data_IF_808644285023
#
_entry.id   IF_808644285023
#
_cell.length_a   1.000
_cell.length_b   1.000
_cell.length_c   1.000
_cell.angle_alpha   90.00
_cell.angle_beta   90.00
_cell.angle_gamma   90.00
#
_symmetry.space_group_name_H-M   'P 1'
#
loop_
_entity.id
_entity.type
_entity.pdbx_description
1 polymer ?
#
# COMPACT_ATOMS: atom_id res chain seq x y z
N UNK A 1 53.13 37.14 4.31
CA UNK A 1 52.80 35.96 4.72
C UNK A 1 51.78 35.92 5.72
N UNK A 2 51.57 36.81 6.88
CA UNK A 2 50.64 36.47 7.65
C UNK A 2 49.46 36.67 7.25
N UNK A 3 49.03 37.06 6.19
CA UNK A 3 47.32 37.41 5.76
C UNK A 3 46.70 35.73 5.52
N UNK A 4 47.75 35.31 4.80
CA UNK A 4 47.33 34.19 3.96
C UNK A 4 47.00 32.83 5.26
N UNK A 5 47.63 32.61 6.16
CA UNK A 5 47.19 31.65 7.35
C UNK A 5 46.05 32.33 7.87
N UNK A 6 45.98 33.71 8.19
CA UNK A 6 44.49 33.89 8.83
C UNK A 6 43.24 33.32 7.62
N UNK A 7 43.16 33.62 6.22
CA UNK A 7 42.34 33.72 5.58
C UNK A 7 42.20 31.50 5.30
N UNK A 8 43.54 31.10 5.90
CA UNK A 8 43.08 29.42 5.76
C UNK A 8 42.25 29.44 6.86
N UNK A 9 42.77 29.46 8.17
CA UNK A 9 42.08 28.90 9.31
C UNK A 9 40.62 29.37 9.42
N UNK A 10 40.18 30.57 8.88
CA UNK A 10 38.61 31.09 8.56
C UNK A 10 37.99 29.85 7.77
N UNK A 11 38.47 29.72 6.67
CA UNK A 11 37.76 28.97 5.38
C UNK A 11 38.09 27.65 6.78
N UNK A 12 38.74 26.95 7.26
CA UNK A 12 38.76 25.49 8.26
C UNK A 12 37.46 25.94 8.82
N UNK A 13 37.62 26.86 10.04
CA UNK A 13 36.46 26.94 11.07
C UNK A 13 35.16 26.93 10.23
N UNK A 14 35.11 27.61 8.85
CA UNK A 14 33.59 27.80 8.09
C UNK A 14 33.38 26.32 7.73
N UNK A 15 34.15 25.58 7.18
CA UNK A 15 34.28 24.55 7.08
C UNK A 15 33.60 23.32 7.62
N UNK A 16 34.06 23.47 8.95
CA UNK A 16 33.83 22.73 10.07
C UNK A 16 32.42 23.01 10.85
N UNK A 17 32.10 24.34 11.29
CA UNK A 17 30.81 24.60 11.30
C UNK A 17 29.69 24.53 10.28
N UNK A 18 30.10 24.54 8.93
CA UNK A 18 28.92 23.93 8.09
C UNK A 18 28.51 22.03 8.11
N UNK A 19 29.54 21.70 8.45
CA UNK A 19 29.78 19.84 8.62
C UNK A 19 29.01 19.70 9.97
N UNK A 20 28.99 20.31 10.86
CA UNK A 20 28.55 20.64 12.29
C UNK A 20 27.19 20.35 12.25
N UNK A 21 26.56 21.51 11.46
CA UNK A 21 25.32 21.71 11.06
C UNK A 21 24.56 21.03 10.27
N UNK A 22 25.20 20.55 8.90
CA UNK A 22 24.76 19.32 8.09
C UNK A 22 24.72 18.44 9.11
N UNK A 23 25.38 18.01 9.59
CA UNK A 23 25.16 16.52 10.39
C UNK A 23 24.20 16.67 11.42
N UNK A 24 23.64 17.81 11.81
CA UNK A 24 22.08 17.45 12.96
C UNK A 24 21.44 18.15 12.11
N UNK A 25 21.25 18.06 11.12
CA UNK A 25 20.19 17.84 9.96
C UNK A 25 19.81 17.26 9.75
N UNK A 26 21.13 16.32 9.14
CA UNK A 26 21.20 14.67 8.25
C UNK A 26 20.71 13.76 9.68
N UNK A 27 20.87 13.90 10.95
CA UNK A 27 20.91 13.28 11.98
C UNK A 27 19.12 12.62 11.81
N UNK A 28 18.20 13.31 12.18
CA UNK A 28 17.25 12.95 12.20
C UNK A 28 16.59 11.83 10.33
N UNK A 29 17.15 12.26 10.05
CA UNK A 29 16.98 11.28 8.42
C UNK A 29 17.80 9.99 8.23
N UNK A 30 18.37 9.78 9.33
CA UNK A 30 19.65 8.87 9.42
C UNK A 30 19.57 8.02 10.59
N UNK A 31 18.69 8.96 11.83
CA UNK A 31 18.14 8.07 12.56
C UNK A 31 16.85 7.25 12.06
N UNK A 32 16.04 7.98 10.88
CA UNK A 32 14.99 7.22 10.49
C UNK A 32 15.30 6.34 9.60
N UNK A 33 16.52 6.16 8.58
CA UNK A 33 17.11 5.23 7.58
C UNK A 33 17.25 3.93 8.83
N UNK A 34 18.16 4.67 10.42
CA UNK A 34 18.42 3.59 10.62
C UNK A 34 17.28 2.53 11.30
N UNK A 35 16.19 3.11 11.60
CA UNK A 35 15.13 2.32 12.40
C UNK A 35 14.58 1.49 11.18
N UNK A 36 14.35 2.40 9.54
CA UNK A 36 13.79 1.63 9.09
C UNK A 36 14.55 0.19 8.73
N UNK A 37 16.22 0.04 8.45
CA UNK A 37 17.30 -0.81 8.34
C UNK A 37 16.93 -1.68 10.03
N UNK A 38 16.10 -1.34 11.05
CA UNK A 38 16.16 -2.44 11.74
C UNK A 38 17.45 -2.61 12.63
N UNK A 39 18.38 -1.22 12.38
CA UNK A 39 19.73 -1.53 13.38
C UNK A 39 19.31 -0.42 14.46
N UNK A 40 18.41 0.16 14.73
CA UNK A 40 17.89 1.01 16.31
C UNK A 40 16.68 0.90 16.04
N UNK A 41 16.34 0.01 17.68
CA UNK A 41 14.79 0.02 17.73
C UNK A 41 14.59 1.79 18.30
N UNK A 42 13.61 1.92 17.51
CA UNK A 42 12.71 2.85 17.66
C UNK A 42 12.37 3.81 19.26
N UNK A 43 12.16 4.87 19.18
CA UNK A 43 12.08 5.56 20.94
C UNK A 43 10.75 4.92 21.43
N UNK A 44 10.90 4.41 22.30
CA UNK A 44 9.98 4.09 22.96
C UNK A 44 9.03 4.59 23.46
N UNK A 45 7.72 5.28 22.91
CA UNK A 45 6.92 6.51 23.90
C UNK A 45 6.28 5.68 24.55
N UNK A 46 7.11 6.50 26.20
CA UNK A 46 6.43 6.36 26.94
C UNK A 46 5.66 6.96 27.31
N UNK A 47 4.20 6.66 26.74
CA UNK A 47 2.83 7.27 27.34
C UNK A 47 2.88 7.21 28.83
N UNK A 48 2.89 8.48 29.28
CA UNK A 48 2.69 9.39 30.63
C UNK A 48 1.37 9.54 30.27
N UNK A 49 0.68 8.42 31.20
CA UNK A 49 -1.02 8.48 31.56
C UNK A 49 -1.05 9.41 32.75
N UNK A 50 -1.13 10.63 32.20
CA UNK A 50 -1.94 11.71 32.82
C UNK A 50 -3.21 11.20 33.43
N UNK A 51 -3.45 11.25 34.82
CA UNK A 51 -4.42 11.00 35.85
C UNK A 51 -5.53 12.25 36.15
N UNK A 52 -6.25 12.25 35.00
CA UNK A 52 -7.25 13.41 35.12
C UNK A 52 -8.41 13.06 36.35
N UNK A 53 -8.81 13.26 37.04
CA UNK A 53 -9.26 13.45 38.76
C UNK A 53 -10.84 14.48 38.13
N UNK A 54 -11.77 13.50 37.80
CA UNK A 54 -13.35 14.18 37.80
C UNK A 54 -13.77 13.73 38.83
N UNK A 55 -14.67 14.41 40.10
CA UNK A 55 -15.68 14.71 40.77
C UNK A 55 -16.82 14.48 40.10
N UNK A 56 -17.70 13.75 40.96
CA UNK A 56 -18.97 12.97 40.25
C UNK A 56 -20.55 14.26 40.40
N UNK A 57 -21.02 14.16 39.39
CA UNK A 57 -22.44 15.34 39.56
C UNK A 57 -23.48 13.95 38.90
N UNK A 58 -24.68 14.28 39.95
CA UNK A 58 -25.62 13.32 40.45
C UNK A 58 -26.57 13.36 38.63
N UNK A 59 -26.79 11.71 38.37
CA UNK A 59 -28.37 11.00 38.54
C UNK A 59 -29.56 11.84 37.75
N UNK A 60 -30.37 11.84 36.71
CA UNK A 60 -31.29 10.26 37.44
C UNK A 60 -31.64 9.48 35.84
N UNK A 61 -31.44 8.24 36.10
CA UNK A 61 -32.68 6.76 36.51
C UNK A 61 -34.02 7.06 35.45
N UNK A 62 -33.72 5.65 34.72
CA UNK A 62 -34.78 4.88 34.02
C UNK A 62 -35.05 4.72 32.85
N UNK A 63 -35.42 3.52 32.25
CA UNK A 63 -35.57 2.72 32.23
C UNK A 63 -35.71 1.36 32.10
N UNK A 64 -36.00 0.46 33.16
CA UNK A 64 -36.58 -1.17 32.34
C UNK A 64 -35.72 -1.71 31.29
N UNK A 65 -35.38 -3.44 31.89
CA UNK A 65 -35.39 -4.76 31.15
C UNK A 65 -36.67 -5.37 30.34
N UNK A 66 -36.39 -5.95 29.34
CA UNK A 66 -37.36 -6.45 28.68
C UNK A 66 -36.54 -8.27 28.81
N UNK A 67 -37.08 -8.94 29.18
CA UNK A 67 -37.11 -10.30 28.88
C UNK A 67 -38.11 -10.81 28.05
N UNK A 68 -38.07 -12.19 27.73
CA UNK A 68 -39.50 -13.13 27.09
C UNK A 68 -38.86 -13.46 25.43
N UNK A 69 -38.61 -13.95 25.30
CA UNK A 69 -38.74 -15.23 24.70
C UNK A 69 -39.71 -15.17 23.76
N UNK A 70 -39.38 -15.84 22.35
CA UNK A 70 -40.39 -17.07 21.80
C UNK A 70 -39.59 -17.66 20.48
N UNK A 71 -39.78 -18.84 21.03
CA UNK A 71 -39.49 -19.96 20.01
C UNK A 71 -40.35 -19.62 18.79
N UNK A 72 -40.07 -20.50 17.71
CA UNK A 72 -41.12 -21.16 17.39
C UNK A 72 -40.61 -22.28 16.57
N UNK A 73 -41.38 -23.32 17.20
CA UNK A 73 -41.19 -24.70 16.53
C UNK A 73 -41.44 -24.92 14.88
N UNK A 74 -40.62 -25.82 14.47
CA UNK A 74 -40.70 -26.49 12.98
C UNK A 74 -42.10 -26.29 12.25
N UNK A 75 -41.87 -26.09 10.80
CA UNK A 75 -41.66 -27.54 10.40
C UNK A 75 -41.44 -27.77 9.47
N UNK A 76 -41.13 -29.77 9.49
CA UNK A 76 -40.57 -30.17 8.88
C UNK A 76 -41.68 -30.25 7.42
N UNK A 77 -40.80 -29.90 6.40
CA UNK A 77 -40.90 -29.90 5.11
C UNK A 77 -40.30 -30.74 4.31
N UNK A 78 -40.59 -31.75 3.97
CA UNK A 78 -40.40 -32.84 2.99
C UNK A 78 -40.96 -32.68 1.68
N UNK A 79 -40.59 -32.23 0.82
CA UNK A 79 -40.94 -31.97 -0.57
C UNK A 79 -40.32 -32.58 -1.77
N UNK A 80 -40.81 -33.06 -2.71
CA UNK A 80 -40.30 -34.56 -3.09
C UNK A 80 -39.67 -34.91 -4.62
N UNK A 81 -39.17 -35.81 -4.41
CA UNK A 81 -38.74 -36.43 -5.94
C UNK A 81 -39.84 -36.53 -6.87
N UNK A 82 -39.25 -35.58 -8.13
CA UNK A 82 -40.07 -35.35 -8.70
C UNK A 82 -39.31 -35.09 -9.78
N UNK A 83 -38.79 -35.13 -11.69
CA UNK A 83 -39.62 -35.93 -12.44
C UNK A 83 -38.23 -36.44 -13.54
N UNK A 84 -37.82 -37.14 -13.65
CA UNK A 84 -38.09 -37.89 -15.24
C UNK A 84 -38.00 -37.34 -15.82
N UNK A 85 -36.86 -37.40 -16.82
CA UNK A 85 -36.49 -37.00 -18.34
C UNK A 85 -36.27 -38.87 -18.82
N UNK A 86 -37.72 -39.49 -19.47
CA UNK A 86 -37.72 -40.46 -20.56
C UNK A 86 -36.60 -40.99 -21.10
N UNK A 87 -35.92 -42.23 -20.87
CA UNK A 87 -35.48 -43.14 -21.90
C UNK A 87 -36.26 -43.72 -22.37
N UNK A 88 -35.83 -43.27 -23.92
CA UNK A 88 -37.50 -44.46 -24.47
C UNK A 88 -36.94 -45.84 -24.64
N UNK A 89 -38.24 -46.32 -24.40
CA UNK A 89 -38.71 -47.73 -24.43
C UNK A 89 -37.62 -48.70 -25.13
N UNK A 90 -37.56 -49.74 -24.86
CA UNK A 90 -36.79 -50.90 -24.76
C UNK A 90 -37.83 -51.46 -26.06
N UNK A 91 -37.45 -51.71 -27.11
CA UNK A 91 -38.01 -52.54 -27.85
C UNK A 91 -37.46 -53.91 -28.28
N UNK A 92 -38.26 -54.65 -26.87
CA UNK A 92 -37.95 -56.39 -26.80
C UNK A 92 -37.82 -57.14 -28.08
N UNK A 93 -36.53 -57.31 -28.67
CA UNK A 93 -36.08 -58.52 -29.67
C UNK A 93 -35.99 -59.41 -28.89
N UNK A 94 -37.20 -60.59 -29.09
CA UNK A 94 -37.15 -61.69 -28.68
C UNK A 94 -36.08 -62.31 -28.88
N UNK A 95 -35.37 -63.34 -28.12
CA UNK A 95 -33.95 -64.10 -28.51
C UNK A 95 -34.28 -65.06 -28.89
N UNK A 96 -34.37 -65.32 -30.65
CA UNK A 96 -34.52 -66.36 -31.48
C UNK A 96 -33.25 -67.38 -31.07
N UNK A 97 -34.20 -68.49 -30.33
CA UNK A 97 -33.49 -69.84 -29.84
C UNK A 97 -32.23 -70.14 -30.36
N UNK A 98 -30.95 -69.64 -30.98
CA UNK A 98 -29.96 -70.60 -31.40
C UNK A 98 -30.25 -72.16 -31.52
N UNK A 99 -30.41 -72.63 -33.07
CA UNK A 99 -30.51 -73.86 -33.07
C UNK A 99 -28.97 -74.49 -32.62
N UNK A 100 -29.45 -75.80 -32.10
CA UNK A 100 -28.70 -76.52 -31.46
C UNK A 100 -27.16 -77.01 -32.43
N UNK A 101 -26.24 -76.74 -32.32
CA UNK A 101 -25.18 -76.91 -32.89
C UNK A 101 -24.41 -77.84 -32.63
N UNK A 102 -24.65 -79.15 -32.81
CA UNK A 102 -23.51 -80.41 -31.84
C UNK A 102 -21.94 -79.69 -32.14
N UNK A 103 -21.43 -79.33 -30.92
CA UNK A 103 -20.22 -78.89 -30.82
C UNK A 103 -19.63 -80.14 -30.53
N UNK A 104 -18.49 -80.66 -31.21
CA UNK A 104 -17.56 -81.94 -31.07
C UNK A 104 -16.74 -81.33 -29.47
N UNK A 105 -16.78 -81.93 -28.45
CA UNK A 105 -16.30 -81.60 -27.02
C UNK A 105 -15.18 -81.18 -27.12
N UNK A 106 -14.43 -79.89 -27.22
CA UNK A 106 -13.47 -79.68 -26.87
C UNK A 106 -12.34 -80.61 -26.18
N UNK A 107 -11.23 -80.68 -26.85
CA UNK A 107 -10.11 -81.43 -25.44
C UNK A 107 -9.81 -80.37 -24.48
N UNK A 108 -9.74 -80.75 -23.29
CA UNK A 108 -9.24 -80.05 -22.04
C UNK A 108 -7.92 -78.86 -22.73
N UNK A 109 -7.02 -79.58 -23.63
CA UNK A 109 -5.91 -78.88 -24.17
C UNK A 109 -6.49 -77.85 -25.33
N UNK A 110 -7.45 -78.05 -25.95
CA UNK A 110 -7.59 -77.03 -26.64
C UNK A 110 -9.01 -75.88 -25.91
N UNK A 111 -9.24 -75.85 -24.82
CA UNK A 111 -9.73 -75.17 -23.73
C UNK A 111 -8.54 -74.31 -22.78
N UNK A 112 -7.15 -74.91 -22.59
CA UNK A 112 -6.19 -74.17 -22.01
C UNK A 112 -5.77 -73.34 -22.76
N UNK A 113 -5.60 -73.38 -24.13
CA UNK A 113 -4.97 -72.78 -25.40
C UNK A 113 -5.61 -71.32 -25.74
N UNK A 114 -6.95 -71.82 -25.86
CA UNK A 114 -8.22 -70.23 -25.76
C UNK A 114 -8.13 -69.58 -24.82
N UNK A 115 -8.29 -70.32 -23.37
CA UNK A 115 -8.29 -69.28 -22.19
C UNK A 115 -6.98 -68.37 -22.12
N UNK A 116 -5.93 -69.12 -22.57
CA UNK A 116 -4.43 -68.30 -22.38
C UNK A 116 -4.46 -66.90 -23.89
N UNK A 117 -4.81 -67.24 -25.13
CA UNK A 117 -5.27 -66.51 -25.96
C UNK A 117 -6.38 -64.89 -25.53
N UNK A 118 -7.17 -65.71 -24.58
CA UNK A 118 -8.19 -64.60 -24.32
C UNK A 118 -7.64 -63.94 -23.50
N UNK A 119 -6.58 -64.31 -22.84
CA UNK A 119 -6.04 -63.46 -21.75
C UNK A 119 -4.93 -62.90 -22.06
N UNK A 120 -4.12 -63.20 -22.84
CA UNK A 120 -3.09 -62.25 -23.83
C UNK A 120 -3.86 -61.27 -24.35
N UNK A 121 -4.69 -61.77 -25.33
CA UNK A 121 -5.84 -60.27 -25.49
C UNK A 121 -6.30 -59.70 -24.73
N UNK A 122 -6.86 -59.66 -23.37
CA UNK A 122 -7.04 -59.17 -22.49
C UNK A 122 -6.08 -58.31 -21.87
N UNK A 123 -5.11 -58.65 -21.82
CA UNK A 123 -3.91 -57.74 -21.68
C UNK A 123 -3.73 -56.87 -22.38
N UNK A 124 -3.46 -57.00 -23.68
CA UNK A 124 -3.10 -56.42 -24.49
C UNK A 124 -4.15 -55.37 -24.83
N UNK A 125 -5.51 -55.43 -24.83
CA UNK A 125 -6.01 -54.56 -24.93
C UNK A 125 -6.45 -53.57 -23.37
N UNK A 126 -6.08 -54.18 -22.21
CA UNK A 126 -5.93 -53.24 -21.03
C UNK A 126 -4.73 -52.31 -21.43
N UNK A 127 -3.42 -52.80 -21.99
CA UNK A 127 -2.68 -51.79 -22.18
C UNK A 127 -2.67 -50.89 -23.39
N UNK A 128 -3.47 -51.27 -24.15
CA UNK A 128 -4.05 -50.25 -24.98
C UNK A 128 -4.79 -49.10 -24.62
N UNK A 129 -5.61 -49.52 -24.20
CA UNK A 129 -6.91 -48.66 -23.24
C UNK A 129 -5.84 -47.32 -22.08
N UNK A 130 -4.87 -48.38 -21.51
CA UNK A 130 -3.93 -47.51 -20.32
C UNK A 130 -3.20 -46.18 -20.99
N UNK A 131 -2.45 -46.59 -22.21
CA UNK A 131 -1.86 -45.64 -22.98
C UNK A 131 -2.60 -44.86 -23.81
N UNK A 132 -3.96 -45.05 -24.00
CA UNK A 132 -5.21 -43.73 -24.96
C UNK A 132 -5.48 -43.08 -23.58
N UNK A 133 -5.63 -43.43 -22.52
CA UNK A 133 -5.90 -42.56 -21.18
C UNK A 133 -4.84 -41.41 -20.58
N UNK A 134 -3.27 -42.49 -20.35
CA UNK A 134 -1.97 -41.57 -20.48
C UNK A 134 -2.48 -40.40 -21.46
N UNK A 135 -2.09 -40.51 -23.00
CA UNK A 135 -2.47 -40.10 -24.35
C UNK A 135 -3.78 -38.67 -23.97
N UNK A 136 -4.50 -38.71 -23.96
CA UNK A 136 -5.87 -37.78 -23.56
C UNK A 136 -5.61 -37.29 -22.43
N UNK A 137 -4.82 -38.04 -21.36
CA UNK A 137 -4.55 -36.78 -19.44
C UNK A 137 -3.31 -36.39 -20.58
N UNK A 138 -2.12 -36.52 -21.01
CA UNK A 138 -1.41 -35.71 -21.58
C UNK A 138 -1.62 -34.36 -22.70
N UNK A 139 -2.51 -34.60 -23.11
CA UNK A 139 -3.22 -33.55 -23.78
C UNK A 139 -4.25 -32.79 -23.24
N UNK A 140 -4.92 -33.10 -22.39
CA UNK A 140 -5.45 -32.35 -21.61
C UNK A 140 -4.87 -31.61 -20.52
N UNK A 141 -3.76 -32.25 -20.04
CA UNK A 141 -2.53 -31.29 -19.46
C UNK A 141 -1.75 -30.22 -20.20
N UNK A 142 -1.33 -30.47 -21.25
CA UNK A 142 -0.86 -29.50 -22.17
C UNK A 142 -1.85 -28.45 -22.21
N UNK A 143 -3.20 -28.84 -22.51
CA UNK A 143 -4.09 -27.25 -22.55
C UNK A 143 -4.36 -26.62 -21.86
N UNK A 144 -4.15 -27.19 -20.66
CA UNK A 144 -4.51 -26.63 -19.17
C UNK A 144 -2.89 -26.10 -19.21
N UNK A 145 -2.30 -26.07 -19.36
CA UNK A 145 -0.98 -25.15 -19.02
C UNK A 145 -0.82 -24.07 -20.09
N UNK A 146 -1.46 -24.67 -21.57
CA UNK A 146 -1.46 -23.22 -22.20
C UNK A 146 -2.77 -22.03 -21.55
N UNK A 147 -3.24 -22.90 -21.41
CA UNK A 147 -4.65 -21.66 -21.05
C UNK A 147 -4.28 -21.15 -19.50
N UNK A 148 -3.47 -21.56 -18.27
CA UNK A 148 -2.86 -21.09 -16.85
C UNK A 148 -2.01 -20.02 -18.04
N UNK A 149 -0.98 -19.83 -18.99
CA UNK A 149 -0.33 -19.37 -18.99
C UNK A 149 -0.93 -18.06 -20.15
N UNK A 150 -1.91 -18.39 -20.43
CA UNK A 150 -2.53 -17.06 -21.54
C UNK A 150 -3.36 -16.06 -20.28
N UNK A 151 -4.12 -16.90 -19.35
CA UNK A 151 -4.63 -16.54 -18.38
C UNK A 151 -3.64 -15.52 -17.55
N UNK A 152 -2.05 -16.24 -17.24
CA UNK A 152 -1.02 -14.87 -16.72
C UNK A 152 -0.84 -13.78 -17.84
N UNK A 153 -0.83 -14.61 -18.85
CA UNK A 153 -0.41 -12.75 -19.84
C UNK A 153 -1.53 -11.81 -19.50
N UNK A 154 -2.64 -12.66 -19.76
CA UNK A 154 -4.06 -11.72 -19.58
C UNK A 154 -3.88 -10.34 -18.31
N UNK A 155 -3.39 -11.26 -17.64
CA UNK A 155 -3.48 -10.57 -15.55
C UNK A 155 -2.55 -9.40 -16.05
N UNK A 156 -1.20 -9.93 -16.70
CA UNK A 156 -0.26 -9.04 -17.10
C UNK A 156 -0.15 -7.49 -17.34
N UNK A 157 -1.68 -8.04 -18.53
CA UNK A 157 -1.55 -6.89 -19.43
C UNK A 157 -2.63 -5.82 -18.41
N UNK A 158 -3.64 -6.33 -17.96
CA UNK A 158 -4.38 -5.62 -16.89
C UNK A 158 -4.06 -4.67 -16.08
N UNK A 159 -2.58 -5.38 -15.21
CA UNK A 159 -1.86 -5.02 -14.69
C UNK A 159 -1.42 -3.86 -14.81
N UNK A 160 -0.51 -3.68 -16.13
CA UNK A 160 -0.15 -2.81 -16.77
C UNK A 160 -0.88 -1.60 -16.90
N UNK A 161 -2.28 -2.24 -17.77
CA UNK A 161 -3.05 -0.89 -17.96
C UNK A 161 -3.64 -0.08 -17.12
N UNK A 162 -3.91 -0.58 -15.65
CA UNK A 162 -4.22 0.02 -14.20
C UNK A 162 -2.93 0.93 -13.92
N UNK A 163 -2.00 0.62 -13.90
CA UNK A 163 -0.54 1.25 -13.68
C UNK A 163 -0.30 2.54 -14.11
N UNK A 164 -0.66 2.19 -15.93
CA UNK A 164 -0.84 3.64 -16.79
C UNK A 164 -2.12 4.56 -16.46
N UNK A 165 -3.30 3.64 -16.40
CA UNK A 165 -4.19 4.89 -15.78
C UNK A 165 -3.74 5.49 -14.20
N UNK A 166 -3.28 5.01 -13.63
CA UNK A 166 -2.46 5.75 -12.50
C UNK A 166 -2.20 6.61 -12.68
N UNK A 167 -0.88 6.50 -13.51
CA UNK A 167 0.27 7.51 -13.82
C UNK A 167 -0.30 8.56 -14.06
N UNK A 168 -1.42 8.68 -15.42
CA UNK A 168 -1.93 9.17 -16.37
C UNK A 168 -2.92 10.19 -15.20
N UNK A 169 -3.76 9.83 -14.42
CA UNK A 169 -4.53 10.63 -13.62
C UNK A 169 -3.16 11.10 -12.34
N UNK A 170 -2.57 10.54 -12.10
CA UNK A 170 -1.39 11.12 -11.39
C UNK A 170 -0.79 12.48 -11.94
N UNK A 171 -0.64 12.67 -13.33
CA UNK A 171 -0.02 13.58 -14.02
C UNK A 171 -1.23 14.84 -14.14
N UNK A 172 -2.54 14.42 -14.76
CA UNK A 172 -3.37 15.24 -14.91
C UNK A 172 -3.56 16.20 -13.35
N UNK A 173 -3.79 15.54 -12.26
CA UNK A 173 -3.86 15.74 -10.62
C UNK A 173 -3.31 17.37 -10.67
N UNK A 174 -1.40 16.59 -11.08
CA UNK A 174 -0.39 17.59 -11.16
C UNK A 174 -0.40 18.75 -11.89
N UNK A 175 -0.95 18.05 -13.00
CA UNK A 175 -0.69 19.98 -14.14
C UNK A 175 -2.03 20.39 -13.16
N UNK A 176 -2.96 20.23 -12.92
CA UNK A 176 -3.82 20.76 -12.41
C UNK A 176 -3.35 21.70 -11.14
N UNK A 177 -2.89 20.92 -10.44
CA UNK A 177 -2.30 21.83 -9.12
C UNK A 177 -1.42 23.44 -9.58
N UNK A 178 -0.36 22.57 -10.64
CA UNK A 178 0.50 23.59 -11.27
C UNK A 178 -0.09 24.71 -12.22
N UNK A 179 -1.27 24.99 -12.64
CA UNK A 179 -2.16 25.63 -13.03
C UNK A 179 -2.86 26.36 -12.11
N UNK A 180 -3.76 25.93 -11.09
CA UNK A 180 -4.05 26.99 -9.97
C UNK A 180 -3.28 27.45 -8.71
N UNK A 181 -1.86 26.63 -8.92
CA UNK A 181 -0.84 27.95 -8.20
C UNK A 181 0.07 29.20 -9.31
N UNK A 182 -0.10 28.83 -10.34
CA UNK A 182 -0.04 29.95 -11.02
C UNK A 182 -1.34 30.80 -11.69
N UNK A 183 -2.04 30.55 -11.18
CA UNK A 183 -3.19 31.22 -11.30
C UNK A 183 -3.19 31.95 -9.92
N UNK A 184 -2.72 31.60 -8.54
CA UNK A 184 -2.96 32.11 -7.50
C UNK A 184 -1.88 32.99 -7.50
N UNK A 185 -0.88 32.50 -8.39
CA UNK A 185 0.89 33.28 -8.00
C UNK A 185 0.45 34.91 -8.99
N UNK A 186 -0.77 34.77 -9.85
CA UNK A 186 -0.97 36.07 -10.81
C UNK A 186 -1.77 36.93 -10.52
N UNK A 187 -2.49 35.74 -9.59
CA UNK A 187 -3.64 36.96 -8.14
C UNK A 187 -3.28 37.68 -7.23
N UNK A 188 -1.90 36.98 -6.79
CA UNK A 188 -1.29 37.73 -5.80
C UNK A 188 -0.18 38.73 -6.48
N UNK A 189 0.17 38.63 -7.92
CA UNK A 189 1.05 39.53 -8.07
C UNK A 189 0.03 41.15 -8.56
N UNK A 190 -1.03 40.92 -9.53
CA UNK A 190 -1.93 41.80 -9.50
C UNK A 190 -2.21 42.46 -8.18
N UNK A 191 -2.44 42.17 -7.08
CA UNK A 191 -2.82 42.49 -6.02
C UNK A 191 -2.08 43.50 -5.58
N UNK A 192 -0.51 43.28 -5.75
CA UNK A 192 0.29 43.86 -5.06
C UNK A 192 0.98 44.70 -5.74
N UNK A 193 0.40 44.77 -6.82
CA UNK A 193 0.67 46.20 -8.22
C UNK A 193 -0.48 46.75 -7.35
N UNK A 194 -1.77 46.89 -7.27
CA UNK A 194 -2.02 47.54 -6.91
C UNK A 194 -2.42 48.68 -5.52
N UNK A 195 -2.00 47.05 -4.66
CA UNK A 195 -1.29 48.15 -3.71
C UNK A 195 0.08 48.79 -3.48
N UNK A 196 0.83 48.60 -4.82
CA UNK A 196 1.97 49.50 -5.14
C UNK A 196 1.51 50.76 -5.71
N UNK A 197 0.48 51.03 -6.34
CA UNK A 197 -0.25 52.17 -7.16
C UNK A 197 -0.76 52.81 -6.15
N UNK A 198 -1.23 52.44 -5.23
CA UNK A 198 -2.45 53.17 -4.00
C UNK A 198 -1.37 53.61 -2.86
N UNK A 199 0.03 53.03 -2.57
CA UNK A 199 0.69 53.56 -1.77
C UNK A 199 1.75 54.68 -2.64
N UNK A 200 1.53 54.70 -4.22
CA UNK A 200 2.49 55.86 -4.73
C UNK A 200 1.60 57.27 -4.83
N UNK A 201 0.06 56.59 -4.77
CA UNK A 201 -0.70 57.97 -5.30
C UNK A 201 -0.74 58.77 -3.68
N UNK A 202 -0.64 58.00 -2.75
CA UNK A 202 -0.95 58.56 -1.12
C UNK A 202 0.33 59.35 -0.81
N UNK A 203 1.74 58.79 -1.70
CA UNK A 203 3.14 59.27 -1.27
C UNK A 203 2.86 60.72 -2.24
N UNK A 204 2.78 60.66 -3.38
CA UNK A 204 2.43 61.81 -4.08
C UNK A 204 1.09 63.26 -3.66
N UNK A 205 0.39 62.70 -2.79
CA UNK A 205 -0.73 63.51 -1.72
C UNK A 205 0.23 64.05 -0.83
N UNK A 206 1.33 63.30 -0.41
CA UNK A 206 1.57 63.69 1.00
C UNK A 206 3.19 64.42 0.86
N UNK A 207 3.58 64.60 -1.03
CA UNK A 207 4.56 65.29 -1.13
C UNK A 207 3.53 66.89 -1.71
N UNK A 208 2.63 66.89 -2.08
CA UNK A 208 2.08 67.79 -2.52
C UNK A 208 1.61 68.51 -1.09
N UNK A 209 0.82 67.91 0.00
CA UNK A 209 0.40 68.90 0.91
C UNK A 209 2.49 69.47 1.97
N UNK A 210 2.94 68.69 1.64
CA UNK A 210 4.83 68.87 2.40
C UNK A 210 5.13 69.93 1.48
N UNK A 211 5.11 70.31 0.22
CA UNK A 211 5.00 71.60 -0.65
C UNK A 211 4.39 73.12 -0.17
N UNK A 212 2.94 72.41 -0.30
CA UNK A 212 1.75 73.49 0.31
C UNK A 212 1.77 73.99 1.52
N UNK A 213 2.78 73.07 2.56
CA UNK A 213 3.21 73.87 3.77
C UNK A 213 4.70 74.72 3.58
N UNK A 214 5.58 74.51 2.93
CA UNK A 214 6.83 75.00 2.61
C UNK A 214 6.30 76.22 2.00
N UNK A 215 5.50 76.32 0.98
CA UNK A 215 4.98 77.50 0.18
C UNK A 215 4.33 78.69 1.18
N UNK A 216 3.82 77.99 2.27
CA UNK A 216 2.90 79.05 3.60
C UNK A 216 4.00 79.50 4.08
N UNK A 217 5.06 78.83 4.60
CA UNK A 217 6.25 78.97 5.44
C UNK A 217 7.24 80.30 4.83
N UNK A 218 7.15 80.12 3.70
CA UNK A 218 8.31 80.94 3.09
C UNK A 218 7.26 82.16 2.44
N UNK A 219 5.95 82.60 2.13
CA UNK A 219 5.24 83.38 2.45
C UNK A 219 5.06 84.31 3.74
N UNK A 220 5.25 83.83 4.90
CA UNK A 220 4.71 84.26 6.50
C UNK A 220 6.42 84.70 6.54
N UNK A 221 7.54 84.04 6.08
CA UNK A 221 9.06 84.54 6.33
C UNK A 221 8.96 86.26 5.64
N UNK A 222 8.33 86.09 4.13
CA UNK A 222 8.22 87.39 3.30
C UNK A 222 7.62 88.14 4.04
N UNK A 223 6.24 87.66 4.73
CA UNK A 223 5.39 89.34 5.39
C UNK A 223 6.40 89.19 6.69
N UNK A 224 6.98 88.49 7.72
CA UNK A 224 8.00 89.05 8.69
C UNK A 224 9.02 89.76 8.04
N UNK A 225 9.61 89.46 6.96
CA UNK A 225 10.44 91.08 6.49
C UNK A 225 10.28 91.69 5.91
N UNK A 226 9.00 91.88 5.13
CA UNK A 226 8.56 93.56 4.93
C UNK A 226 8.05 94.03 5.58
N UNK A 227 7.60 93.48 6.80
CA UNK A 227 7.03 94.42 8.24
C UNK A 227 8.44 94.86 8.97
N UNK A 228 9.21 93.88 8.78
CA UNK A 228 10.42 94.52 9.82
C UNK A 228 11.54 95.82 8.88
N UNK A 229 10.97 96.05 7.38
CA UNK A 229 11.65 97.06 6.63
C UNK A 229 10.86 98.21 6.36
N UNK A 230 9.74 98.53 7.26
CA UNK A 230 8.61 99.55 7.30
C UNK A 230 8.63 100.41 8.12
N UNK A 231 10.14 100.54 8.87
CA UNK A 231 10.30 101.68 9.55
C UNK A 231 10.73 102.02 11.01
N UNK A 232 11.77 102.06 10.97
CA UNK A 232 12.25 102.44 12.79
C UNK A 232 11.42 102.87 13.99
N UNK A 233 10.32 103.17 14.37
CA UNK A 233 9.61 103.86 15.13
C UNK A 233 8.46 102.65 15.77
N UNK A 234 8.61 101.55 15.38
CA UNK A 234 7.97 100.61 16.30
C UNK A 234 9.11 100.11 17.64
N UNK A 235 8.32 100.57 18.65
CA UNK A 235 8.63 100.56 20.00
C UNK A 235 9.22 98.93 20.00
N UNK A 236 10.55 98.58 20.96
CA UNK A 236 10.40 97.27 21.24
C UNK A 236 9.76 96.08 21.80
N UNK A 237 8.34 96.64 22.06
CA UNK A 237 7.39 95.65 22.48
C UNK A 237 6.40 95.23 21.12
N UNK A 238 7.16 95.67 20.05
CA UNK A 238 5.98 95.46 18.90
C UNK A 238 7.08 94.33 18.28
N UNK A 239 8.58 94.51 18.08
CA UNK A 239 9.42 93.53 17.72
C UNK A 239 9.02 92.19 18.69
N UNK A 240 8.94 92.34 20.11
CA UNK A 240 8.72 91.11 20.50
C UNK A 240 7.45 90.44 20.35
N UNK A 241 6.59 90.63 20.12
CA UNK A 241 5.17 90.91 19.94
C UNK A 241 5.17 89.67 18.54
N UNK A 242 5.75 90.51 17.64
CA UNK A 242 6.00 89.98 16.22
C UNK A 242 6.97 88.52 16.10
N UNK A 243 8.37 88.93 17.08
CA UNK A 243 8.77 87.31 17.36
C UNK A 243 8.32 86.48 17.72
N UNK A 244 6.87 86.87 19.07
CA UNK A 244 6.41 85.62 19.52
C UNK A 244 5.15 84.87 18.85
N UNK A 245 4.88 85.94 17.91
CA UNK A 245 3.23 85.39 16.81
C UNK A 245 4.29 84.30 16.05
N UNK A 246 5.91 85.18 15.23
CA UNK A 246 6.51 83.71 14.56
C UNK A 246 6.75 82.52 15.08
N UNK A 247 7.42 82.94 16.79
CA UNK A 247 7.41 81.08 17.19
C UNK A 247 5.70 79.96 17.05
N UNK A 248 4.84 81.48 17.61
CA UNK A 248 3.75 80.40 17.66
C UNK A 248 3.23 79.89 16.45
N UNK A 249 3.58 80.52 15.06
CA UNK A 249 3.45 79.88 14.15
C UNK A 249 4.05 79.27 13.44
N UNK A 250 5.71 79.07 13.99
CA UNK A 250 6.57 77.63 13.79
C UNK A 250 6.17 76.33 14.46
N UNK A 251 5.59 76.74 15.69
CA UNK A 251 5.25 75.62 16.63
C UNK A 251 4.05 75.12 16.32
N UNK A 252 3.30 75.69 15.66
CA UNK A 252 1.70 75.29 15.08
C UNK A 252 2.30 74.81 13.62
N UNK A 253 3.25 74.81 12.37
CA UNK A 253 3.71 73.96 11.85
C UNK A 253 4.48 72.76 11.98
N UNK A 254 5.19 73.16 13.13
CA UNK A 254 5.43 71.73 13.89
C UNK A 254 4.68 70.77 14.33
N UNK A 255 3.85 71.18 14.78
CA UNK A 255 2.73 69.97 15.33
C UNK A 255 1.86 69.54 13.85
N UNK A 256 1.67 70.71 13.02
CA UNK A 256 0.80 69.57 11.92
C UNK A 256 1.39 69.19 11.19
N UNK A 257 3.14 69.09 11.05
CA UNK A 257 3.85 68.27 10.66
C UNK A 257 3.81 66.99 11.23
N UNK A 258 4.08 66.79 12.71
CA UNK A 258 4.14 65.64 13.35
C UNK A 258 2.86 65.08 13.32
N UNK A 259 1.48 65.48 13.23
CA UNK A 259 0.41 65.29 13.30
C UNK A 259 0.28 64.35 11.49
N UNK A 260 0.57 65.01 10.52
CA UNK A 260 0.32 64.62 9.80
C UNK A 260 1.42 63.18 9.50
N UNK A 261 2.62 63.14 9.88
CA UNK A 261 3.47 62.22 10.05
C UNK A 261 2.85 61.07 10.50
N UNK A 262 2.31 61.81 11.83
CA UNK A 262 1.42 60.17 13.06
C UNK A 262 0.41 59.54 12.30
N UNK A 263 -0.20 60.62 11.31
CA UNK A 263 -1.81 59.70 10.24
C UNK A 263 -0.74 58.93 8.87
N UNK A 264 0.18 59.41 8.33
CA UNK A 264 0.57 58.93 7.52
C UNK A 264 1.52 57.18 7.74
N UNK A 265 1.91 57.37 8.87
CA UNK A 265 2.45 56.54 10.28
C UNK A 265 1.22 55.31 9.89
N UNK A 266 -0.14 55.42 10.75
CA UNK A 266 -1.07 54.28 11.15
C UNK A 266 -1.91 54.49 9.79
N UNK A 267 -1.50 54.59 8.24
CA UNK A 267 -2.09 55.01 6.96
C UNK A 267 -1.50 53.31 6.77
N UNK A 268 -0.05 53.42 7.34
CA UNK A 268 0.81 52.38 6.53
C UNK A 268 1.19 51.51 7.61
N UNK A 269 0.58 51.39 8.59
CA UNK A 269 0.05 49.99 9.84
C UNK A 269 -1.30 49.59 9.56
N UNK A 270 -2.20 50.23 8.93
CA UNK A 270 -3.28 49.79 8.32
C UNK A 270 -3.09 48.94 6.99
N UNK A 271 -1.99 49.58 6.31
CA UNK A 271 -2.17 48.73 4.82
C UNK A 271 -1.29 47.79 4.74
N UNK A 272 -0.43 47.42 5.68
CA UNK A 272 0.51 46.86 5.88
C UNK A 272 -0.40 45.37 6.81
N UNK A 273 -1.14 45.74 7.63
CA UNK A 273 -2.00 44.89 8.36
C UNK A 273 -3.31 44.12 7.67
N UNK A 274 -3.95 44.75 6.57
CA UNK A 274 -4.77 44.55 5.65
C UNK A 274 -3.50 43.51 4.25
N UNK A 275 -2.37 43.81 4.39
CA UNK A 275 -1.71 42.96 3.41
C UNK A 275 -1.53 41.69 4.02
N UNK A 276 -1.53 42.16 5.21
CA UNK A 276 -1.05 40.66 6.09
C UNK A 276 -2.52 39.78 6.72
N UNK A 277 -3.34 40.54 6.52
CA UNK A 277 -5.32 39.72 6.26
C UNK A 277 -5.03 39.11 5.42
N UNK A 278 -4.42 39.91 4.03
CA UNK A 278 -4.90 38.84 2.60
C UNK A 278 -3.77 37.79 2.40
N UNK A 279 -2.65 37.74 2.71
CA UNK A 279 -1.63 36.89 3.02
C UNK A 279 -2.18 35.57 3.39
N UNK A 280 -3.04 35.73 4.93
CA UNK A 280 -3.40 34.58 5.47
C UNK A 280 -4.80 34.21 5.39
N UNK A 281 -5.60 35.10 4.61
CA UNK A 281 -6.85 34.68 3.82
C UNK A 281 -6.33 33.68 2.29
N UNK A 282 -5.04 33.84 1.84
CA UNK A 282 -4.58 33.12 0.94
C UNK A 282 -4.05 31.93 1.03
N UNK A 283 -2.61 31.89 2.40
CA UNK A 283 -2.99 30.68 2.75
C UNK A 283 -3.98 29.86 3.11
N UNK A 284 -4.92 30.76 4.02
CA UNK A 284 -6.23 29.27 4.32
C UNK A 284 -6.95 28.95 3.32
N UNK A 285 -6.70 29.41 2.41
CA UNK A 285 -7.57 29.08 0.97
C UNK A 285 -6.72 27.76 0.41
N UNK A 286 -5.79 27.89 0.06
CA UNK A 286 -4.62 27.05 -0.10
C UNK A 286 -4.86 25.63 1.07
N UNK A 287 -4.86 25.87 1.88
CA UNK A 287 -4.91 24.96 2.87
C UNK A 287 -6.13 24.30 2.73
N UNK A 288 -7.50 24.71 2.62
CA UNK A 288 -8.80 24.34 2.74
C UNK A 288 -8.65 23.48 1.00
N UNK A 289 -8.00 23.83 -0.17
CA UNK A 289 -8.30 23.21 -1.40
C UNK A 289 -7.37 22.06 -1.24
N UNK A 290 -6.41 21.79 -0.50
CA UNK A 290 -5.33 20.84 -0.20
C UNK A 290 -5.97 19.51 0.49
N UNK A 291 -6.60 20.15 1.74
CA UNK A 291 -7.80 19.17 2.80
C UNK A 291 -8.96 18.92 1.65
N UNK A 292 -9.45 19.63 0.71
CA UNK A 292 -10.13 18.97 -0.08
C UNK A 292 -9.73 17.65 -1.37
N UNK A 293 -8.53 18.06 -1.54
CA UNK A 293 -8.03 17.01 -2.53
C UNK A 293 -7.40 15.87 -1.86
N UNK A 294 -6.87 15.84 -0.75
CA UNK A 294 -6.73 14.80 -0.09
C UNK A 294 -8.05 13.98 0.19
N UNK A 295 -8.82 14.45 0.59
CA UNK A 295 -10.13 13.99 1.28
C UNK A 295 -10.59 13.35 -0.30
N UNK A 296 -10.80 13.85 -1.31
CA UNK A 296 -11.44 13.40 -2.54
C UNK A 296 -10.28 11.96 -3.12
N UNK A 297 -9.44 12.55 -2.60
CA UNK A 297 -8.45 10.96 -2.83
C UNK A 297 -8.56 10.20 -2.20
N UNK A 298 -8.93 10.43 -1.30
CA UNK A 298 -9.34 9.03 0.03
C UNK A 298 -10.30 8.45 -0.51
N UNK A 299 -11.47 9.46 -1.06
CA UNK A 299 -12.86 8.32 -1.32
C UNK A 299 -12.91 7.89 -2.15
N UNK A 300 -11.74 8.38 -3.19
CA UNK A 300 -11.35 7.06 -4.69
C UNK A 300 -10.64 6.11 -4.62
N UNK A 301 -10.04 6.08 -3.33
CA UNK A 301 -9.00 4.80 -3.05
C UNK A 301 -10.31 4.11 -2.01
N UNK A 302 -11.04 4.50 -1.55
CA UNK A 302 -12.02 3.81 -0.66
C UNK A 302 -12.96 3.17 -1.90
N UNK A 303 -13.62 4.08 -2.92
CA UNK A 303 -14.20 3.43 -4.05
C UNK A 303 -13.61 2.26 -4.47
N UNK A 304 -12.14 2.28 -4.88
CA UNK A 304 -11.27 1.40 -6.14
C UNK A 304 -11.35 0.22 -5.10
N UNK A 305 -10.89 0.37 -3.85
CA UNK A 305 -11.18 -0.76 -2.91
C UNK A 305 -12.69 -1.76 -2.46
N UNK A 306 -13.68 -1.10 -2.49
CA UNK A 306 -14.82 -1.87 -2.29
C UNK A 306 -14.98 -2.22 -3.92
N UNK A 307 -14.88 -1.77 -5.27
CA UNK A 307 -14.75 -2.02 -6.11
C UNK A 307 -14.13 -3.66 -6.79
N UNK A 308 -12.89 -3.46 -5.86
CA UNK A 308 -11.97 -4.78 -5.97
C UNK A 308 -12.06 -6.06 -5.05
N UNK A 309 -13.12 -5.36 -4.30
CA UNK A 309 -13.47 -6.59 -3.17
C UNK A 309 -14.89 -7.01 -3.36
N UNK A 310 -15.89 -5.89 -4.42
CA UNK A 310 -16.67 -6.57 -5.12
C UNK A 310 -16.50 -7.66 -5.99
N UNK A 311 -15.59 -7.15 -6.68
CA UNK A 311 -14.75 -7.93 -8.16
C UNK A 311 -13.99 -9.20 -7.76
N UNK A 312 -13.44 -9.27 -6.31
CA UNK A 312 -12.95 -10.19 -5.70
C UNK A 312 -14.56 -11.28 -5.68
N UNK A 313 -15.33 -10.48 -5.06
CA UNK A 313 -16.88 -11.58 -4.49
C UNK A 313 -16.80 -12.05 -5.77
N UNK A 314 -17.17 -11.45 -6.93
CA UNK A 314 -17.90 -12.26 -7.98
C UNK A 314 -16.60 -13.41 -8.24
N UNK A 315 -15.51 -13.35 -8.40
CA UNK A 315 -14.38 -14.72 -8.54
C UNK A 315 -14.84 -15.49 -8.28
N UNK A 316 -15.48 -16.72 -8.73
CA UNK A 316 -15.58 -17.87 -8.28
C UNK A 316 -14.67 -18.38 -7.13
N UNK A 317 -15.30 -18.54 -5.71
CA UNK A 317 -14.22 -18.75 -4.62
C UNK A 317 -12.84 -19.85 -5.47
N UNK A 318 -11.58 -18.88 -5.44
CA UNK A 318 -10.43 -19.68 -6.27
C UNK A 318 -10.43 -21.08 -5.49
N UNK A 319 -10.39 -21.99 -6.26
CA UNK A 319 -10.53 -23.23 -5.19
C UNK A 319 -9.43 -23.39 -4.61
N UNK A 320 -8.93 -23.10 -3.26
CA UNK A 320 -7.59 -23.24 -2.33
C UNK A 320 -6.97 -24.93 -3.09
N UNK A 321 -6.16 -24.87 -3.89
CA UNK A 321 -6.17 -26.22 -4.45
C UNK A 321 -6.22 -27.30 -3.79
N UNK A 322 -6.96 -28.12 -3.75
CA UNK A 322 -7.85 -29.37 -3.01
C UNK A 322 -6.59 -29.89 -2.52
N UNK A 323 -6.43 -30.30 -1.38
CA UNK A 323 -5.62 -31.02 -0.63
C UNK A 323 -5.48 -32.05 -0.59
N UNK A 324 -6.12 -32.79 -1.36
CA UNK A 324 -7.25 -33.94 -1.71
C UNK A 324 -6.61 -35.03 -0.89
N UNK A 325 -5.21 -34.89 0.06
CA UNK A 325 -4.82 -35.99 0.92
C UNK A 325 -5.19 -35.69 2.66
N UNK A 326 -6.06 -34.53 2.64
CA UNK A 326 -6.30 -34.34 3.92
C UNK A 326 -7.71 -34.97 4.47
N UNK A 327 -7.49 -35.82 5.88
CA UNK A 327 -8.63 -36.33 6.20
C UNK A 327 -9.69 -35.26 6.54
N UNK A 328 -10.67 -35.70 5.76
CA UNK A 328 -11.96 -35.01 6.08
C UNK A 328 -12.13 -34.05 7.30
N UNK A 329 -12.05 -34.74 8.60
CA UNK A 329 -11.90 -34.67 9.81
C UNK A 329 -10.78 -33.15 10.02
N UNK A 330 -10.20 -33.29 9.65
CA UNK A 330 -8.98 -32.26 9.98
C UNK A 330 -8.92 -30.93 8.79
N UNK A 331 -10.35 -31.09 7.72
CA UNK A 331 -10.42 -30.30 6.75
C UNK A 331 -11.38 -28.95 7.10
N UNK A 332 -12.07 -30.28 8.33
CA UNK A 332 -13.54 -28.89 8.80
C UNK A 332 -12.88 -27.99 9.55
N UNK A 333 -12.05 -28.96 10.65
CA UNK A 333 -11.25 -28.30 11.69
C UNK A 333 -10.37 -26.84 11.40
N UNK A 334 -10.53 -27.06 9.62
CA UNK A 334 -9.14 -26.36 9.57
C UNK A 334 -9.85 -25.07 9.20
N UNK A 335 -10.99 -25.76 8.17
CA UNK A 335 -12.33 -24.90 7.77
C UNK A 335 -13.03 -23.71 8.88
N UNK A 336 -13.21 -24.28 9.75
CA UNK A 336 -13.75 -23.67 11.23
C UNK A 336 -12.18 -22.72 11.72
N UNK A 337 -11.46 -23.26 12.09
CA UNK A 337 -10.04 -22.52 12.86
C UNK A 337 -10.23 -21.12 11.23
N UNK A 338 -10.17 -21.13 10.37
CA UNK A 338 -10.05 -20.17 9.56
C UNK A 338 -11.12 -19.17 9.27
N UNK A 339 -11.82 -19.79 9.39
CA UNK A 339 -13.29 -18.91 9.47
C UNK A 339 -13.31 -17.85 11.08
N UNK A 340 -13.22 -18.57 12.34
CA UNK A 340 -12.52 -17.83 13.24
C UNK A 340 -12.06 -16.59 13.25
N UNK A 341 -10.39 -16.98 12.75
CA UNK A 341 -9.58 -15.71 12.13
C UNK A 341 -9.76 -14.85 11.25
N UNK A 342 -10.91 -14.91 10.00
CA UNK A 342 -11.47 -14.01 9.50
C UNK A 342 -12.71 -13.59 10.42
N UNK A 343 -13.51 -13.53 11.24
CA UNK A 343 -14.22 -12.82 12.12
C UNK A 343 -13.45 -12.32 13.21
N UNK A 344 -12.33 -12.30 13.40
CA UNK A 344 -11.25 -11.92 14.48
C UNK A 344 -11.96 -12.18 15.12
N UNK A 345 -12.45 -13.44 15.45
CA UNK A 345 -12.03 -13.88 16.75
C UNK A 345 -10.75 -14.99 17.13
N UNK A 346 -10.13 -13.94 17.28
CA UNK A 346 -8.42 -14.81 17.63
C UNK A 346 -7.84 -15.76 18.58
N UNK A 347 -8.68 -15.08 19.14
CA UNK A 347 -8.60 -15.89 20.84
C UNK A 347 -9.43 -17.83 20.32
N UNK A 348 -10.30 -17.66 19.44
CA UNK A 348 -10.94 -19.39 19.04
C UNK A 348 -10.49 -19.23 17.82
N UNK A 349 -9.46 -18.68 17.05
CA UNK A 349 -8.43 -19.31 15.71
C UNK A 349 -7.41 -19.87 17.03
N UNK A 350 -7.01 -19.34 17.45
CA UNK A 350 -5.53 -19.76 18.20
C UNK A 350 -6.25 -21.48 18.88
N UNK A 351 -7.08 -21.84 19.37
CA UNK A 351 -7.18 -22.37 20.68
C UNK A 351 -7.51 -23.73 19.02
N UNK A 352 -8.55 -23.23 18.07
CA UNK A 352 -8.50 -23.98 17.23
C UNK A 352 -7.70 -24.71 16.09
N UNK A 353 -6.53 -23.84 15.86
CA UNK A 353 -5.11 -24.45 15.47
C UNK A 353 -4.04 -25.18 16.33
N UNK A 354 -4.35 -24.20 17.77
CA UNK A 354 -3.31 -25.19 19.03
C UNK A 354 -4.03 -26.94 18.22
N UNK A 355 -5.78 -27.02 18.74
CA UNK A 355 -5.76 -28.61 18.49
C UNK A 355 -5.95 -29.52 17.13
N UNK A 356 -5.55 -28.46 16.15
CA UNK A 356 -5.14 -29.35 14.76
C UNK A 356 -3.38 -29.45 15.37
N UNK A 357 -2.79 -29.00 15.45
CA UNK A 357 -1.33 -28.92 15.40
C UNK A 357 -0.81 -30.03 16.14
N UNK A 358 -2.05 -30.43 17.33
CA UNK A 358 -1.70 -31.77 18.27
C UNK A 358 -2.26 -33.23 17.22
N UNK A 359 -3.18 -32.60 15.85
CA UNK A 359 -3.32 -34.10 15.46
C UNK A 359 -3.01 -34.26 13.97
N UNK A 360 -2.28 -33.28 13.70
CA UNK A 360 -1.53 -33.03 12.04
C UNK A 360 -0.14 -32.35 11.95
N UNK A 361 0.28 -32.78 11.18
CA UNK A 361 1.81 -32.46 10.59
C UNK A 361 2.28 -31.77 9.46
N UNK A 362 0.87 -31.25 9.01
CA UNK A 362 0.82 -30.48 8.23
C UNK A 362 1.35 -29.30 8.48
N UNK A 363 1.87 -29.03 7.36
CA UNK A 363 2.91 -27.06 7.66
C UNK A 363 1.85 -25.98 7.47
N UNK A 364 1.31 -26.35 6.78
CA UNK A 364 0.20 -24.95 6.90
C UNK A 364 -0.15 -24.54 8.23
N UNK A 365 -0.80 -25.83 8.97
CA UNK A 365 -1.01 -25.05 10.04
C UNK A 365 -0.19 -24.23 11.47
N UNK A 366 0.56 -24.82 11.18
CA UNK A 366 1.49 -24.27 11.89
C UNK A 366 1.85 -22.49 11.65
N UNK A 367 1.92 -22.35 9.81
CA UNK A 367 1.87 -21.53 9.26
C UNK A 367 0.87 -20.23 9.61
N UNK A 368 -0.15 -20.83 9.61
CA UNK A 368 -1.65 -20.22 9.90
C UNK A 368 -1.55 -19.43 11.70
N UNK A 369 -1.35 -20.55 12.27
CA UNK A 369 -1.12 -20.19 14.00
C UNK A 369 0.11 -18.99 14.22
N UNK A 370 1.02 -19.09 12.88
CA UNK A 370 1.92 -18.35 13.27
C UNK A 370 1.43 -16.66 12.77
N UNK A 371 0.40 -16.79 11.86
CA UNK A 371 -0.19 -15.57 11.18
C UNK A 371 -1.20 -15.00 12.47
N UNK A 372 -2.09 -16.04 13.43
CA UNK A 372 -2.87 -15.37 14.12
C UNK A 372 -2.07 -14.47 15.47
N UNK A 373 -0.69 -15.26 15.21
CA UNK A 373 -0.19 -14.33 16.44
C UNK A 373 0.63 -13.27 16.57
N UNK A 374 1.08 -12.97 14.58
CA UNK A 374 1.36 -12.14 14.17
C UNK A 374 0.47 -10.91 14.57
N UNK A 375 -0.65 -10.97 14.01
CA UNK A 375 -2.09 -10.09 14.00
C UNK A 375 -2.27 -9.94 15.36
N UNK A 376 -2.31 -10.75 16.33
CA UNK A 376 -1.86 -10.23 17.97
C UNK A 376 -0.76 -9.54 18.52
N UNK A 377 0.28 -9.14 17.27
CA UNK A 377 1.72 -8.95 18.34
C UNK A 377 2.54 -9.85 18.79
N UNK A 378 2.16 -10.67 19.35
CA UNK A 378 2.98 -11.62 20.03
C UNK A 378 4.15 -12.44 18.89
N UNK A 379 5.31 -11.58 18.84
CA UNK A 379 6.14 -11.83 17.54
C UNK A 379 7.04 -12.82 17.62
N UNK A 380 7.17 -13.35 18.66
CA UNK A 380 8.53 -14.33 19.12
C UNK A 380 7.81 -15.11 18.97
N UNK A 381 6.70 -15.96 19.44
CA UNK A 381 5.59 -16.86 19.33
C UNK A 381 4.99 -16.97 17.66
N UNK A 382 4.97 -15.87 17.17
CA UNK A 382 5.12 -15.91 15.49
C UNK A 382 6.04 -16.69 14.93
N UNK A 383 7.05 -16.20 15.52
CA UNK A 383 8.68 -16.30 14.57
C UNK A 383 8.70 -18.34 15.37
N UNK A 384 8.36 -18.72 16.30
CA UNK A 384 8.35 -19.92 16.67
C UNK A 384 7.61 -20.86 15.69
N UNK A 385 6.12 -20.22 15.44
CA UNK A 385 5.67 -20.98 14.61
C UNK A 385 5.71 -20.94 12.80
N UNK A 386 6.39 -20.06 12.28
CA UNK A 386 7.17 -20.23 10.89
C UNK A 386 7.92 -20.97 10.82
N UNK A 387 8.85 -20.28 11.93
CA UNK A 387 10.15 -21.74 12.32
C UNK A 387 9.76 -23.08 12.27
N UNK A 388 8.59 -23.44 12.90
CA UNK A 388 7.91 -25.01 13.07
C UNK A 388 7.62 -25.21 11.19
N UNK A 389 6.36 -24.39 11.10
CA UNK A 389 6.46 -24.38 9.47
C UNK A 389 7.64 -24.79 8.77
N UNK A 390 8.79 -24.10 8.30
CA UNK A 390 10.03 -24.06 7.83
C UNK A 390 10.33 -25.98 7.91
N UNK A 391 10.53 -25.97 8.93
CA UNK A 391 10.97 -27.41 9.80
C UNK A 391 10.15 -28.30 9.19
N UNK A 392 8.91 -28.59 9.12
CA UNK A 392 8.10 -29.24 8.64
C UNK A 392 7.77 -29.61 6.89
N UNK A 393 7.67 -28.21 6.74
CA UNK A 393 7.80 -28.33 4.81
C UNK A 393 9.19 -29.05 4.33
N UNK A 394 10.14 -29.35 5.16
CA UNK A 394 11.71 -29.58 5.14
C UNK A 394 11.65 -31.15 5.30
N UNK A 395 10.39 -31.38 6.11
CA UNK A 395 10.45 -33.30 6.56
C UNK A 395 9.44 -33.72 5.48
N UNK A 396 8.70 -32.79 4.93
CA UNK A 396 7.42 -33.21 3.47
C UNK A 396 7.96 -33.23 2.17
N UNK A 397 6.61 -33.77 1.56
CA UNK A 397 7.28 -33.96 -0.19
C UNK A 397 8.51 -32.70 -1.17
N UNK A 398 8.38 -31.70 -0.35
CA UNK A 398 8.12 -30.21 -1.34
C UNK A 398 9.39 -29.18 0.05
N UNK A 399 10.50 -29.40 -0.08
CA UNK A 399 11.58 -28.98 0.81
C UNK A 399 11.91 -27.61 0.27
N UNK A 400 11.56 -27.48 -0.85
CA UNK A 400 12.10 -25.94 -1.38
C UNK A 400 11.13 -25.15 -0.96
N UNK A 401 9.69 -25.60 -0.11
CA UNK A 401 8.60 -24.47 0.42
C UNK A 401 9.33 -24.06 1.31
N UNK A 402 9.97 -24.66 1.75
CA UNK A 402 10.64 -24.03 3.19
C UNK A 402 11.20 -22.61 3.13
N UNK A 403 11.89 -22.27 1.60
CA UNK A 403 12.34 -20.47 1.35
C UNK A 403 11.30 -19.54 1.51
N UNK A 404 9.98 -19.69 0.83
CA UNK A 404 8.78 -19.19 1.28
C UNK A 404 8.59 -18.47 2.59
N UNK A 405 9.17 -19.13 3.37
CA UNK A 405 8.69 -18.20 5.04
C UNK A 405 10.15 -17.56 5.37
N UNK A 406 11.33 -17.62 4.63
CA UNK A 406 12.36 -17.32 5.29
C UNK A 406 12.23 -15.52 5.22
N UNK A 407 11.35 -14.68 4.68
CA UNK A 407 11.40 -13.37 4.48
C UNK A 407 10.93 -12.96 5.25
N UNK A 408 9.54 -13.70 5.97
CA UNK A 408 8.94 -13.52 7.52
C UNK A 408 9.87 -13.84 8.84
N UNK A 409 10.88 -14.95 8.72
CA UNK A 409 11.31 -14.93 9.55
C UNK A 409 12.18 -14.51 9.43
N UNK A 410 13.26 -13.65 8.77
CA UNK A 410 14.24 -12.79 8.93
C UNK A 410 13.67 -11.51 9.50
N UNK A 411 12.70 -10.98 9.49
CA UNK A 411 11.93 -9.96 9.96
C UNK A 411 11.65 -9.81 11.25
N UNK A 412 11.31 -11.13 11.99
CA UNK A 412 10.77 -11.86 13.14
C UNK A 412 12.10 -12.15 14.03
N UNK A 413 12.86 -12.95 13.54
CA UNK A 413 13.50 -13.53 14.26
C UNK A 413 14.57 -14.16 13.35
N UNK A 414 15.82 -13.22 13.05
CA UNK A 414 17.07 -13.72 12.22
C UNK A 414 17.73 -15.09 12.36
N UNK A 415 17.75 -15.12 13.78
CA UNK A 415 18.62 -16.52 14.27
C UNK A 415 17.96 -18.03 13.81
N UNK A 416 16.72 -17.72 14.04
CA UNK A 416 15.89 -18.85 13.51
C UNK A 416 15.85 -19.26 11.96
N UNK A 417 15.45 -17.89 10.71
CA UNK A 417 15.86 -18.10 9.75
C UNK A 417 17.38 -18.55 9.29
N UNK A 418 18.54 -17.89 9.96
CA UNK A 418 19.85 -18.25 9.87
C UNK A 418 20.20 -20.03 9.92
N UNK A 419 19.14 -20.50 11.19
CA UNK A 419 19.20 -22.22 11.34
C UNK A 419 18.23 -22.94 10.46
N UNK A 420 17.35 -22.54 9.82
CA UNK A 420 16.49 -22.76 8.92
C UNK A 420 17.10 -22.88 7.76
N UNK A 421 18.06 -21.91 7.48
CA UNK A 421 18.36 -21.76 5.78
C UNK A 421 19.60 -22.83 5.94
N UNK A 422 20.31 -23.07 7.05
CA UNK A 422 21.40 -24.30 7.39
C UNK A 422 20.29 -25.51 7.22
N UNK A 423 19.29 -25.74 7.54
CA UNK A 423 18.83 -27.02 7.51
C UNK A 423 18.22 -27.55 6.36
N UNK A 424 18.07 -26.01 5.18
CA UNK A 424 17.31 -26.52 4.44
C UNK A 424 18.65 -26.81 2.79
N UNK A 425 19.69 -26.35 3.75
CA UNK A 425 21.19 -26.55 2.35
C UNK A 425 21.39 -27.98 3.01
N UNK A 426 21.50 -28.43 3.91
CA UNK A 426 21.73 -29.98 4.37
C UNK A 426 20.77 -30.93 3.69
N UNK A 427 19.17 -30.62 3.55
CA UNK A 427 18.59 -31.10 3.27
C UNK A 427 18.74 -31.44 1.72
N UNK A 428 19.14 -30.40 1.04
CA UNK A 428 19.30 -30.33 -0.39
C UNK A 428 20.61 -31.23 -0.91
N UNK A 429 21.90 -30.73 -0.18
CA UNK A 429 22.91 -32.17 -0.12
C UNK A 429 22.49 -33.95 0.31
N UNK A 430 21.42 -33.69 1.36
CA UNK A 430 21.02 -34.81 1.39
C UNK A 430 20.59 -35.54 0.39
N UNK A 431 19.38 -34.76 -0.68
CA UNK A 431 18.63 -35.42 -1.70
C UNK A 431 19.34 -35.53 -2.83
N UNK A 432 20.67 -34.45 -3.05
CA UNK A 432 21.37 -34.98 -4.50
C UNK A 432 22.24 -35.96 -3.91
N UNK A 433 22.79 -36.41 -2.46
CA UNK A 433 23.20 -37.62 -2.73
C UNK A 433 22.37 -38.91 -2.63
N UNK A 434 21.12 -39.02 -2.52
CA UNK A 434 19.92 -40.05 -2.63
C UNK A 434 19.89 -40.05 -4.27
N UNK A 435 19.94 -38.76 -5.25
CA UNK A 435 19.55 -38.89 -6.68
C UNK A 435 20.81 -39.52 -6.96
N UNK A 436 22.13 -39.27 -6.52
CA UNK A 436 23.84 -39.94 -6.82
C UNK A 436 23.74 -41.68 -6.82
N UNK A 437 22.99 -41.81 -5.70
CA UNK A 437 23.04 -42.99 -5.28
C UNK A 437 22.02 -43.78 -6.47
N UNK A 438 21.15 -43.74 -6.30
CA UNK A 438 19.80 -43.97 -7.08
C UNK A 438 20.29 -43.88 -8.45
N UNK A 439 21.16 -42.94 -9.01
CA UNK A 439 21.37 -43.33 -10.63
C UNK A 439 22.23 -44.32 -10.46
N UNK A 440 23.14 -44.78 -9.73
CA UNK A 440 24.80 -45.50 -9.60
C UNK A 440 23.88 -46.86 -9.27
N UNK A 441 22.54 -47.14 -8.89
CA UNK A 441 21.62 -48.45 -8.08
C UNK A 441 21.07 -48.70 -9.96
N UNK A 442 20.50 -47.69 -11.31
CA UNK A 442 19.85 -47.98 -11.76
C UNK A 442 20.62 -49.16 -12.31
N UNK A 443 19.62 -50.11 -13.33
CA UNK A 443 20.25 -51.11 -14.43
C UNK A 443 21.10 -49.71 -15.64
N UNK A 444 22.39 -50.30 -15.95
CA UNK A 444 22.60 -49.10 -16.74
C UNK A 444 21.87 -49.52 -17.95
N UNK A 445 21.26 -47.78 -18.47
CA UNK A 445 19.91 -48.05 -19.90
C UNK A 445 20.74 -49.17 -20.74
N UNK A 446 19.69 -50.01 -20.42
CA UNK A 446 20.00 -51.59 -21.23
C UNK A 446 20.38 -50.61 -22.96
N UNK A 447 21.36 -51.23 -23.43
CA UNK A 447 22.04 -51.14 -24.59
C UNK A 447 21.32 -50.51 -25.37
N UNK A 448 21.11 -49.65 -25.80
CA UNK A 448 19.55 -49.51 -26.76
C UNK A 448 19.61 -50.34 -27.82
N UNK A 449 18.88 -51.04 -27.87
CA UNK A 449 18.74 -52.11 -28.91
C UNK A 449 19.23 -51.72 -29.99
N UNK A 450 20.54 -51.90 -30.81
CA UNK A 450 21.40 -51.71 -31.89
C UNK A 450 20.69 -51.26 -32.68
N UNK A 451 20.47 -50.10 -32.95
CA UNK A 451 19.48 -49.49 -33.92
C UNK A 451 19.97 -50.65 -35.56
N UNK A 452 18.70 -51.24 -36.26
CA UNK A 452 18.81 -51.49 -37.32
C UNK A 452 19.48 -51.06 -38.23
N UNK A 453 20.34 -51.07 -39.34
CA UNK A 453 21.02 -50.36 -40.16
C UNK A 453 19.92 -49.75 -40.77
N UNK A 454 20.23 -48.30 -40.98
CA UNK A 454 19.53 -47.58 -41.96
C UNK A 454 19.41 -48.11 -43.42
N UNK A 455 17.55 -48.61 -43.41
CA UNK A 455 17.22 -49.29 -45.09
C UNK A 455 18.39 -48.21 -46.15
N UNK A 456 18.83 -48.76 -47.04
CA UNK A 456 19.90 -48.49 -48.30
C UNK A 456 19.03 -46.78 -48.60
N UNK A 457 19.41 -46.21 -49.24
CA UNK A 457 19.25 -45.16 -50.50
C UNK A 457 18.16 -45.75 -51.14
N UNK A 458 16.95 -45.64 -51.65
CA UNK A 458 16.60 -45.68 -53.08
C UNK A 458 17.42 -45.39 -54.41
N UNK A 459 17.56 -45.96 -54.69
CA UNK A 459 18.11 -45.55 -56.37
C UNK A 459 16.98 -44.34 -56.81
N UNK A 460 17.59 -43.27 -57.41
CA UNK A 460 16.77 -42.44 -57.83
C UNK A 460 16.32 -42.92 -59.09
N UNK A 461 15.11 -42.30 -59.45
CA UNK A 461 14.45 -42.42 -61.00
C UNK A 461 14.80 -41.81 -61.76
N UNK A 462 15.46 -42.16 -62.98
CA UNK A 462 15.83 -41.32 -64.06
C UNK A 462 14.59 -41.11 -65.26
#
# INVERSE_FOLDING_TARGET
>A
MPVIRWILNHLVIIFVAVLVVAGLVYQEEIERELVQLGVMDGPSTQTASVSENSTPAQMPTQLTPAASASAPTAPVASEPLSEADSEPAAEASTPVAPAAVSSKPMSPAEHAAQNKAAFEQAQAKAKQMQAEVEAKRKETFEKAQADALKAQEAAKQAQAAAEASMKQTQQEAEERQKAEFEKAQAQAAEQAYKAQAQAAEARAENAKAQAQALEQMKAAQSRAQNQAMSGPNQGPAQAQASQAQAQANAQAQAKAQAEAQAEAMKAREKAMAEYQAQQQAAQAKARAAYEKAQAEAQAQAEARRAEMMAERAKLPAQQVPANDKLDPAVLEQWTAARTAFWQRDLNKAEELYKALLETTEEADVAGELGNVYFVQRRFKEAADMYFETGVRLLAGDTPWAAGSIMGTLYRLDPEKANELRTQMQAKHVEFMQKAAAARQNAPAPGSAPAQAPAPAPAPAAQ
#
